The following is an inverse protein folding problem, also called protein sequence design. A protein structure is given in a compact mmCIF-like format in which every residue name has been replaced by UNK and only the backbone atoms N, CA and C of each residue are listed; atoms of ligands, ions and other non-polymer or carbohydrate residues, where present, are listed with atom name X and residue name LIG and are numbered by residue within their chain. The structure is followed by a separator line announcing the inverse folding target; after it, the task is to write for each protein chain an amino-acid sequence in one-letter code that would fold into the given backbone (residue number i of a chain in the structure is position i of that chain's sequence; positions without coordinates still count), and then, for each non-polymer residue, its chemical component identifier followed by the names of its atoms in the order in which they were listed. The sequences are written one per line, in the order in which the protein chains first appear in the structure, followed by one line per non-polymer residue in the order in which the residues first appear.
data_IF_886698042168
#
_entry.id   IF_886698042168
#
_cell.length_a   1.000
_cell.length_b   1.000
_cell.length_c   1.000
_cell.angle_alpha   90.00
_cell.angle_beta   90.00
_cell.angle_gamma   90.00
#
_symmetry.space_group_name_H-M   'P 1'
#
loop_
_entity.id
_entity.type
_entity.pdbx_description
1 polymer ?
#
# COMPACT_ATOMS: atom_id res chain seq x y z
N UNK A 1 -1.92 -41.89 -31.45
CA UNK A 1 -1.36 -40.66 -30.42
C UNK A 1 0.53 -40.48 -30.65
N UNK A 2 0.71 -39.38 -30.67
CA UNK A 2 1.34 -38.83 -29.42
C UNK A 2 0.85 -37.33 -29.36
N UNK A 3 0.57 -36.65 -28.26
CA UNK A 3 0.80 -36.39 -26.49
C UNK A 3 2.07 -35.85 -26.39
N UNK A 4 2.05 -34.37 -26.05
CA UNK A 4 2.44 -33.93 -24.95
C UNK A 4 2.59 -32.22 -25.09
N UNK A 5 1.02 -31.11 -24.52
CA UNK A 5 0.71 -30.30 -24.64
C UNK A 5 1.42 -30.08 -23.33
N UNK A 6 2.55 -29.30 -23.07
CA UNK A 6 3.06 -28.96 -22.17
C UNK A 6 4.29 -28.10 -21.97
N UNK A 7 4.50 -26.68 -22.69
CA UNK A 7 5.24 -25.99 -22.28
C UNK A 7 4.54 -24.82 -22.34
N UNK A 8 3.74 -24.08 -21.74
CA UNK A 8 3.07 -22.81 -21.31
C UNK A 8 3.70 -21.96 -19.82
N UNK A 9 5.15 -22.84 -19.84
CA UNK A 9 5.65 -22.60 -18.60
C UNK A 9 6.60 -21.45 -18.58
N UNK A 10 5.97 -20.05 -18.37
CA UNK A 10 6.68 -19.06 -17.34
C UNK A 10 8.05 -18.38 -17.78
N UNK A 11 7.67 -18.24 -19.60
CA UNK A 11 8.80 -17.08 -19.88
C UNK A 11 8.79 -15.74 -19.42
N UNK A 12 7.36 -15.63 -18.99
CA UNK A 12 7.53 -14.13 -18.27
C UNK A 12 8.19 -14.18 -16.85
N UNK A 13 8.52 -14.82 -16.15
CA UNK A 13 9.53 -15.06 -14.92
C UNK A 13 11.13 -15.36 -14.95
N UNK A 14 11.59 -15.79 -16.69
CA UNK A 14 12.53 -15.83 -16.82
C UNK A 14 13.31 -14.91 -17.35
N UNK A 15 12.26 -14.11 -18.17
CA UNK A 15 12.50 -12.77 -19.11
C UNK A 15 12.56 -11.43 -17.94
N UNK A 16 11.64 -11.46 -16.94
CA UNK A 16 11.68 -10.61 -15.88
C UNK A 16 12.89 -10.83 -15.29
N UNK A 17 13.72 -11.91 -14.75
CA UNK A 17 15.41 -12.40 -14.33
C UNK A 17 16.61 -11.74 -16.00
N UNK A 18 15.88 -11.90 -16.50
CA UNK A 18 16.61 -11.22 -17.35
C UNK A 18 17.00 -9.58 -17.83
N UNK A 19 15.85 -8.93 -17.31
CA UNK A 19 15.92 -7.52 -17.07
C UNK A 19 16.66 -6.79 -15.85
N UNK A 20 17.22 -8.14 -14.72
CA UNK A 20 17.28 -7.45 -13.33
C UNK A 20 18.22 -6.28 -12.89
N UNK A 21 19.16 -6.13 -13.95
CA UNK A 21 20.55 -5.02 -13.67
C UNK A 21 19.73 -3.63 -13.76
N UNK A 22 19.08 -3.13 -14.81
CA UNK A 22 17.48 -2.18 -15.42
C UNK A 22 16.71 -1.96 -14.50
N UNK A 23 16.24 -3.30 -14.34
CA UNK A 23 14.87 -3.46 -13.16
C UNK A 23 15.27 -2.29 -12.04
N UNK A 24 16.40 -2.85 -11.33
CA UNK A 24 16.60 -2.72 -9.80
C UNK A 24 16.97 -1.10 -9.89
N UNK A 25 17.21 -0.47 -10.75
CA UNK A 25 17.65 1.05 -11.31
C UNK A 25 16.20 1.99 -11.20
N UNK A 26 15.20 1.08 -11.88
CA UNK A 26 14.21 2.02 -12.31
C UNK A 26 12.60 1.36 -11.54
N UNK A 27 12.75 -0.06 -10.97
CA UNK A 27 11.39 -0.43 -10.07
C UNK A 27 11.00 0.61 -9.05
N UNK A 28 12.11 1.73 -8.88
CA UNK A 28 11.35 2.52 -7.44
C UNK A 28 10.88 3.88 -8.34
N UNK A 29 10.80 4.19 -9.31
CA UNK A 29 10.05 5.29 -9.78
C UNK A 29 9.18 4.45 -10.55
N UNK A 30 9.04 3.36 -11.10
CA UNK A 30 8.17 2.31 -11.64
C UNK A 30 6.83 2.23 -10.86
N UNK A 31 7.26 1.62 -9.74
CA UNK A 31 6.30 1.45 -9.11
C UNK A 31 6.27 1.95 -7.53
N UNK A 32 7.33 1.58 -6.39
CA UNK A 32 7.32 2.30 -5.36
C UNK A 32 7.02 3.82 -5.63
N UNK A 33 6.94 4.76 -6.27
CA UNK A 33 6.74 6.33 -6.33
C UNK A 33 4.86 6.21 -6.89
N UNK A 34 4.95 5.61 -8.17
CA UNK A 34 3.58 5.37 -8.40
C UNK A 34 2.58 5.24 -7.93
N UNK A 35 2.79 3.92 -6.95
CA UNK A 35 2.19 3.15 -5.82
C UNK A 35 1.75 4.26 -4.94
N UNK A 36 2.77 4.95 -4.31
CA UNK A 36 2.76 6.00 -3.20
C UNK A 36 2.08 7.40 -3.75
N UNK A 37 2.31 7.62 -4.92
CA UNK A 37 1.54 8.57 -5.62
C UNK A 37 -0.29 8.17 -5.31
N UNK A 38 -0.61 6.81 -6.07
CA UNK A 38 -1.65 6.84 -6.03
C UNK A 38 -2.84 6.57 -4.68
N UNK A 39 -1.88 5.90 -3.62
CA UNK A 39 -2.17 6.37 -2.34
C UNK A 39 -2.41 7.39 -1.94
N UNK A 40 -1.32 7.99 -1.62
CA UNK A 40 -1.66 9.67 -1.40
C UNK A 40 -2.93 10.33 -2.33
N UNK A 41 -2.84 10.12 -3.44
CA UNK A 41 -3.86 10.67 -4.06
C UNK A 41 -5.17 10.53 -3.73
N UNK A 42 -5.54 9.18 -3.22
CA UNK A 42 -6.96 8.68 -2.17
C UNK A 42 -6.93 8.80 -1.15
N UNK A 43 -5.88 8.92 -0.67
CA UNK A 43 -6.37 10.06 1.00
C UNK A 43 -6.41 11.32 0.95
N UNK A 44 -5.60 12.19 0.16
CA UNK A 44 -5.97 13.46 0.03
C UNK A 44 -7.63 13.54 -0.68
N UNK A 45 -7.91 12.86 -1.66
CA UNK A 45 -9.33 12.86 -1.75
C UNK A 45 -10.40 12.59 -0.62
N UNK A 46 -10.09 11.46 0.25
CA UNK A 46 -10.93 11.25 1.18
C UNK A 46 -10.26 12.86 2.44
N UNK A 47 -9.56 13.59 2.40
CA UNK A 47 -9.24 14.78 3.09
C UNK A 47 -10.36 15.69 2.69
N UNK A 48 -10.43 16.33 1.12
CA UNK A 48 -10.75 17.45 0.24
C UNK A 48 -12.35 16.90 0.83
N UNK A 49 -13.23 15.62 1.12
CA UNK A 49 -14.82 15.45 1.08
C UNK A 49 -15.30 16.24 2.22
N UNK A 50 -16.08 17.03 2.34
CA UNK A 50 -16.92 17.37 3.15
C UNK A 50 -17.45 16.64 4.14
N UNK A 51 -16.80 17.29 5.51
CA UNK A 51 -17.45 15.91 7.01
C UNK A 51 -18.88 15.86 7.09
N UNK A 52 -19.21 14.23 7.28
CA UNK A 52 -20.66 13.79 7.16
C UNK A 52 -21.16 13.60 5.74
N UNK A 53 -20.32 13.26 4.79
CA UNK A 53 -20.90 13.16 3.50
C UNK A 53 -20.93 12.16 2.95
N UNK A 54 -22.18 11.51 2.24
CA UNK A 54 -22.43 10.18 2.39
C UNK A 54 -21.20 9.23 1.53
N UNK A 55 -20.50 10.10 0.69
CA UNK A 55 -19.26 9.64 0.04
C UNK A 55 -18.37 9.47 0.86
N UNK A 56 -18.05 10.51 2.10
CA UNK A 56 -17.04 10.19 2.80
C UNK A 56 -16.55 9.18 3.56
N UNK A 57 -18.09 9.20 4.04
CA UNK A 57 -18.31 7.68 4.71
C UNK A 57 -18.15 6.12 3.84
N UNK A 58 -18.21 6.47 2.75
CA UNK A 58 -18.04 5.36 2.00
C UNK A 58 -16.73 5.05 1.58
N UNK A 59 -15.86 5.92 1.50
CA UNK A 59 -14.78 5.69 1.64
C UNK A 59 -13.65 5.51 3.01
N UNK A 60 -14.52 5.30 4.02
CA UNK A 60 -13.52 5.06 5.38
C UNK A 60 -12.72 3.89 5.26
N UNK A 61 -14.19 3.08 5.01
CA UNK A 61 -13.26 1.92 4.76
C UNK A 61 -11.93 1.27 3.52
N UNK A 62 -12.45 1.32 2.82
CA UNK A 62 -10.84 1.85 1.52
C UNK A 62 -9.78 2.60 2.29
N UNK A 63 -9.99 4.08 3.12
CA UNK A 63 -9.09 4.67 3.26
C UNK A 63 -7.86 4.19 4.43
N UNK A 64 -8.68 3.40 5.35
CA UNK A 64 -7.98 2.56 6.59
C UNK A 64 -7.05 1.68 5.52
N UNK A 65 -7.54 0.58 4.37
CA UNK A 65 -6.08 0.25 4.10
C UNK A 65 -5.64 0.32 3.22
N UNK A 66 -5.79 1.78 2.63
CA UNK A 66 -4.58 2.93 2.06
C UNK A 66 -3.78 3.34 2.43
N UNK A 67 -4.02 3.78 4.11
CA UNK A 67 -3.34 4.42 4.80
C UNK A 67 -2.53 3.01 5.26
N UNK A 68 -2.83 1.92 5.90
CA UNK A 68 -2.08 1.02 6.06
C UNK A 68 -0.71 0.75 5.25
N UNK A 69 -1.26 0.29 3.72
CA UNK A 69 -0.69 0.16 2.99
C UNK A 69 0.67 1.17 2.36
N UNK A 70 0.20 2.53 2.56
CA UNK A 70 1.09 3.88 2.88
C UNK A 70 2.11 3.79 3.74
N UNK A 71 1.45 3.60 5.17
CA UNK A 71 3.13 3.36 5.93
C UNK A 71 3.81 2.34 6.24
N UNK A 72 3.34 1.26 5.47
CA UNK A 72 4.05 -0.11 5.20
C UNK A 72 5.28 0.34 4.10
N UNK A 73 4.61 0.71 3.26
CA UNK A 73 5.84 1.27 2.28
C UNK A 73 6.77 2.42 2.99
N UNK A 74 6.52 2.75 3.96
CA UNK A 74 7.34 3.66 4.89
C UNK A 74 8.03 2.98 6.08
N UNK A 75 7.77 1.86 6.60
CA UNK A 75 8.11 1.13 7.64
C UNK A 75 8.41 -0.34 6.94
N UNK A 76 9.74 -0.79 6.38
CA UNK A 76 9.87 -1.71 5.43
C UNK A 76 9.73 -3.15 6.75
N UNK A 77 10.44 -2.81 8.33
CA UNK A 77 9.49 -3.97 9.01
C UNK A 77 8.59 -4.37 9.10
N UNK A 78 7.42 -3.20 8.91
CA UNK A 78 6.13 -3.85 8.93
C UNK A 78 5.62 -4.32 7.52
N UNK A 79 6.05 -4.45 6.40
CA UNK A 79 5.55 -4.46 5.38
C UNK A 79 4.99 -6.05 5.50
N UNK A 80 3.88 -6.20 5.14
CA UNK A 80 2.93 -7.53 4.53
C UNK A 80 2.91 -7.54 3.22
N UNK A 81 3.63 -8.58 2.20
CA UNK A 81 3.05 -8.77 1.11
C UNK A 81 1.75 -9.04 0.27
N UNK A 82 1.28 -9.78 0.67
CA UNK A 82 -0.12 -10.23 0.55
C UNK A 82 -1.00 -9.07 0.89
N UNK A 83 -0.94 -8.40 1.68
CA UNK A 83 -1.10 -7.36 2.24
C UNK A 83 -1.57 -6.13 1.02
N UNK A 84 -0.23 -5.69 0.97
CA UNK A 84 0.51 -4.51 0.31
C UNK A 84 0.15 -4.98 -1.64
N UNK A 85 0.26 -5.92 -1.68
CA UNK A 85 -0.41 -6.34 -3.00
C UNK A 85 -1.95 -6.17 -3.48
N UNK A 86 -2.40 -6.60 -2.76
CA UNK A 86 -3.75 -6.21 -2.74
C UNK A 86 -4.24 -5.08 -3.02
N UNK A 87 -4.00 -4.26 -1.76
CA UNK A 87 -4.16 -2.74 -1.78
C UNK A 87 -3.68 -1.99 -2.97
N UNK A 88 -2.45 -2.29 -3.13
CA UNK A 88 -1.69 -1.72 -4.32
C UNK A 88 -2.56 -1.71 -5.86
N UNK A 89 -3.04 -3.47 -6.30
CA UNK A 89 -3.74 -3.45 -7.38
C UNK A 89 -5.19 -3.19 -7.06
N UNK A 90 -5.80 -3.23 -5.93
CA UNK A 90 -7.12 -2.40 -5.54
C UNK A 90 -7.11 -1.39 -6.03
N UNK A 91 -6.34 -0.43 -5.92
CA UNK A 91 -5.80 1.39 -5.78
C UNK A 91 -4.96 1.66 -7.53
N UNK A 92 -4.77 0.82 -7.81
CA UNK A 92 -3.58 1.04 -9.46
C UNK A 92 -4.36 -0.17 -10.41
N UNK A 93 -5.54 -0.22 -10.89
CA UNK A 93 -6.35 -1.08 -11.80
C UNK A 93 -5.21 -1.12 -12.80
N UNK A 94 -5.20 0.11 -13.71
CA UNK A 94 -4.95 0.19 -14.68
C UNK A 94 -3.92 1.04 -14.80
N UNK A 95 -2.94 1.13 -15.94
CA UNK A 95 -1.82 2.27 -16.11
C UNK A 95 -1.45 2.39 -17.55
N UNK A 96 -1.43 3.78 -17.38
CA UNK A 96 -0.81 4.19 -18.65
C UNK A 96 -0.06 3.87 -19.58
N UNK A 97 -0.24 3.47 -21.19
CA UNK A 97 0.69 3.18 -21.69
C UNK A 97 0.43 1.60 -21.43
N UNK A 98 -0.41 0.62 -21.00
CA UNK A 98 -0.02 -0.61 -20.65
C UNK A 98 -1.71 -1.02 -20.89
N UNK A 99 -1.87 -2.08 -21.71
CA UNK A 99 -3.24 -2.88 -21.60
C UNK A 99 -3.39 -3.78 -20.36
N UNK A 100 -4.79 -3.49 -20.00
CA UNK A 100 -5.24 -4.39 -18.65
C UNK A 100 -5.46 -5.50 -18.60
N UNK A 101 -4.70 -6.92 -19.41
CA UNK A 101 -4.94 -8.14 -19.39
C UNK A 101 -3.25 -8.11 -18.57
N UNK A 102 -2.08 -7.07 -19.91
CA UNK A 102 -0.63 -7.35 -19.13
C UNK A 102 -0.43 -6.90 -17.83
N UNK A 103 -0.92 -5.75 -18.05
CA UNK A 103 -1.49 -4.62 -15.90
C UNK A 103 -1.23 -5.72 -14.96
N UNK A 104 -2.75 -6.95 -15.14
CA UNK A 104 -3.25 -7.49 -13.90
C UNK A 104 -2.07 -8.70 -13.75
N UNK A 105 -1.57 -8.98 -15.03
CA UNK A 105 -0.21 -10.33 -15.11
C UNK A 105 0.72 -9.50 -14.07
N UNK A 106 1.93 -8.55 -15.25
CA UNK A 106 2.66 -8.16 -14.87
C UNK A 106 3.02 -7.20 -13.87
N UNK A 107 1.82 -6.11 -13.52
CA UNK A 107 1.50 -4.96 -12.30
C UNK A 107 1.77 -5.85 -11.28
N UNK A 108 0.56 -7.23 -10.85
CA UNK A 108 0.78 -7.97 -9.59
C UNK A 108 1.77 -8.49 -9.94
N UNK A 109 2.76 -9.07 -10.58
CA UNK A 109 4.63 -9.56 -10.14
C UNK A 109 5.24 -8.73 -9.51
N UNK A 110 5.04 -7.50 -10.12
CA UNK A 110 6.03 -6.43 -9.71
C UNK A 110 5.37 -5.91 -8.48
N UNK A 111 4.52 -5.51 -7.44
CA UNK A 111 4.44 -5.04 -6.80
C UNK A 111 4.29 -6.06 -5.63
N UNK A 112 3.78 -7.63 -5.84
CA UNK A 112 4.63 -8.42 -5.22
C UNK A 112 6.04 -8.49 -5.08
N UNK A 113 6.81 -8.57 -5.88
CA UNK A 113 8.42 -8.22 -5.77
C UNK A 113 8.39 -7.08 -4.62
N UNK A 114 8.24 -6.04 -5.14
CA UNK A 114 8.50 -4.68 -4.33
C UNK A 114 8.33 -5.31 -2.93
N UNK A 115 6.98 -5.85 -2.77
CA UNK A 115 6.38 -5.63 -1.44
C UNK A 115 7.25 -6.94 -0.40
N UNK A 116 7.19 -7.95 -0.90
CA UNK A 116 8.33 -9.14 -0.58
C UNK A 116 9.94 -8.68 -0.06
N UNK A 117 10.60 -7.30 -0.98
CA UNK A 117 11.79 -7.36 -0.99
C UNK A 117 11.96 -6.10 -0.08
N UNK A 118 10.85 -5.15 0.03
CA UNK A 118 11.21 -3.79 0.94
C UNK A 118 11.85 -4.32 1.93
N UNK A 119 11.43 -5.07 2.83
CA UNK A 119 11.89 -5.48 4.63
C UNK A 119 13.95 -5.79 4.01
N UNK A 120 14.16 -6.06 3.16
CA UNK A 120 15.07 -6.99 2.82
C UNK A 120 15.94 -5.57 2.44
N UNK A 121 14.78 -4.38 1.63
CA UNK A 121 15.97 -3.04 0.83
C UNK A 121 15.18 -2.13 1.72
N UNK A 122 15.61 -1.43 2.94
CA UNK A 122 14.88 -0.57 3.43
C UNK A 122 15.12 0.79 3.27
N UNK A 123 16.38 0.92 2.14
CA UNK A 123 16.57 1.57 1.32
C UNK A 123 15.29 2.20 -0.07
N UNK A 124 14.50 1.48 0.06
CA UNK A 124 13.23 1.19 -1.03
C UNK A 124 12.31 2.03 -0.38
N UNK A 125 12.00 2.32 0.91
CA UNK A 125 11.30 2.92 1.75
C UNK A 125 10.84 4.08 0.88
N UNK A 126 9.65 4.78 0.93
CA UNK A 126 9.05 6.23 0.89
C UNK A 126 9.24 6.93 1.80
N UNK A 127 9.57 8.36 1.34
CA UNK A 127 8.45 9.42 2.63
C UNK A 127 7.10 9.68 2.44
N UNK A 128 6.85 9.64 3.58
CA UNK A 128 5.28 10.08 3.81
C UNK A 128 4.85 11.22 3.62
N UNK A 129 3.99 11.99 3.86
CA UNK A 129 3.70 13.43 3.93
C UNK A 129 2.49 12.95 5.30
N UNK A 130 3.24 13.40 6.57
CA UNK A 130 3.36 13.34 7.81
C UNK A 130 1.63 14.13 8.51
N UNK A 131 1.58 15.07 7.47
CA UNK A 131 0.76 15.91 8.08
C UNK A 131 -0.60 15.48 6.94
N UNK A 132 -1.00 14.61 6.18
CA UNK A 132 -1.91 13.92 5.49
C UNK A 132 -2.19 12.82 6.11
N UNK A 133 -1.05 12.13 6.82
CA UNK A 133 -0.88 10.97 7.75
C UNK A 133 -1.78 11.52 8.92
N UNK A 134 -1.50 12.43 9.82
CA UNK A 134 -2.22 12.78 10.79
C UNK A 134 -3.70 13.30 10.48
N UNK A 135 -4.16 13.84 9.59
CA UNK A 135 -5.66 14.36 9.01
C UNK A 135 -6.26 12.58 8.60
N UNK A 136 -6.25 12.30 7.98
CA UNK A 136 -6.26 10.76 7.62
C UNK A 136 -6.85 10.05 9.36
N UNK A 137 -6.08 9.74 9.45
CA UNK A 137 -5.62 9.04 11.27
C UNK A 137 -6.93 9.80 11.98
N UNK A 138 -7.12 11.12 11.91
CA UNK A 138 -7.94 11.87 12.50
C UNK A 138 -9.34 11.77 12.30
N UNK A 139 -9.69 11.62 10.56
CA UNK A 139 -10.73 11.59 9.80
C UNK A 139 -11.77 10.21 10.29
N UNK A 140 -10.45 9.34 9.98
CA UNK A 140 -10.70 7.53 10.52
C UNK A 140 -10.90 7.20 12.25
N UNK A 141 -10.81 8.19 13.10
CA UNK A 141 -10.82 8.29 14.41
C UNK A 141 -12.64 8.42 14.70
N UNK A 142 -12.68 9.65 13.94
CA UNK A 142 -13.77 10.43 14.16
C UNK A 142 -14.93 9.55 14.09
N UNK A 143 -14.58 9.06 12.67
CA UNK A 143 -15.88 8.50 11.81
C UNK A 143 -16.14 7.15 12.40
N UNK A 144 -15.00 7.03 12.82
CA UNK A 144 -15.10 5.16 13.47
C UNK A 144 -15.42 5.27 15.44
N UNK A 145 -15.32 6.49 16.08
CA UNK A 145 -15.73 6.44 17.29
C UNK A 145 -16.94 6.73 17.26
N UNK A 146 -17.78 7.11 16.40
CA UNK A 146 -19.47 7.63 16.02
C UNK A 146 -19.63 6.16 15.65
N UNK A 147 -19.40 5.48 15.12
CA UNK A 147 -19.77 4.04 14.67
C UNK A 147 -19.80 3.40 15.63
N UNK A 148 -18.93 3.22 16.94
CA UNK A 148 -18.65 2.16 17.57
C UNK A 148 -19.43 2.49 18.82
N UNK A 149 -20.29 3.83 19.39
CA UNK A 149 -21.75 3.54 19.67
C UNK A 149 -22.72 2.57 19.02
N UNK A 150 -22.13 1.39 17.97
CA UNK A 150 -22.75 0.35 17.39
C UNK A 150 -22.15 -0.65 17.20
N UNK A 151 -20.91 -0.74 17.36
CA UNK A 151 -19.85 -2.41 17.23
C UNK A 151 -18.56 -2.57 17.55
N UNK A 152 -18.20 -3.48 17.72
CA UNK A 152 -17.08 -4.38 18.66
C UNK A 152 -15.44 -4.26 17.56
N UNK A 153 -15.92 -3.83 16.41
CA UNK A 153 -14.59 -4.31 15.44
C UNK A 153 -13.25 -3.89 15.79
N UNK A 154 -13.14 -2.70 16.55
CA UNK A 154 -12.07 -2.00 17.07
C UNK A 154 -11.31 -2.06 18.03
N UNK A 155 -11.65 -2.44 19.18
CA UNK A 155 -10.50 -3.50 19.89
C UNK A 155 -9.00 -3.67 19.63
N UNK A 156 -9.58 -4.42 17.99
CA UNK A 156 -8.21 -5.30 17.77
C UNK A 156 -7.44 -4.63 17.11
N UNK A 157 -8.16 -2.75 16.56
CA UNK A 157 -7.11 -2.18 15.65
C UNK A 157 -6.27 -1.19 16.44
N UNK A 158 -6.84 -0.63 17.86
CA UNK A 158 -6.67 0.40 18.31
C UNK A 158 -5.51 -0.45 19.33
N UNK A 159 -4.90 -1.58 19.44
CA UNK A 159 -4.12 -2.06 20.30
C UNK A 159 -3.53 -2.21 19.57
N UNK A 160 -3.22 -2.68 17.82
CA UNK A 160 -2.00 -2.71 16.87
C UNK A 160 -1.52 -1.34 16.42
N UNK A 161 -2.60 -0.25 16.79
CA UNK A 161 -1.78 1.27 16.01
C UNK A 161 -1.35 2.33 17.51
N UNK A 162 -1.53 1.39 18.27
CA UNK A 162 -1.08 2.37 19.75
C UNK A 162 0.03 1.62 19.87
N UNK A 163 0.58 0.47 19.99
CA UNK A 163 1.78 0.02 20.23
C UNK A 163 2.81 0.60 19.46
N UNK A 164 1.99 0.29 17.68
CA UNK A 164 2.92 0.70 16.32
C UNK A 164 3.32 2.15 16.18
N UNK A 165 2.82 3.24 17.02
CA UNK A 165 3.30 4.50 16.84
C UNK A 165 3.32 4.92 18.09
N UNK A 166 3.26 4.81 19.38
CA UNK A 166 3.81 5.04 20.85
C UNK A 166 5.57 5.23 20.93
N UNK A 167 6.02 4.02 20.13
CA UNK A 167 7.47 4.04 20.21
C UNK A 167 8.24 4.83 19.47
N UNK A 168 7.52 5.61 18.27
CA UNK A 168 8.16 6.49 17.37
C UNK A 168 8.06 8.40 18.23
N UNK A 169 7.27 8.32 19.26
CA UNK A 169 7.15 9.66 19.79
C UNK A 169 7.95 10.00 20.64
N UNK A 170 8.37 8.27 21.20
CA UNK A 170 9.12 8.36 22.89
C UNK A 170 10.67 8.55 22.18
N UNK A 171 11.30 7.78 21.10
CA UNK A 171 12.22 8.04 20.54
C UNK A 171 12.83 9.43 19.53
N UNK A 172 11.64 10.39 19.12
CA UNK A 172 11.89 11.75 18.94
C UNK A 172 11.67 12.56 20.74
N UNK A 173 11.69 12.01 21.85
CA UNK A 173 11.33 13.19 23.02
C UNK A 173 13.11 12.41 24.31
N UNK A 174 13.53 11.81 23.28
CA UNK A 174 14.88 11.56 24.42
C UNK A 174 16.48 12.41 23.76
N UNK A 175 16.34 13.37 22.87
CA UNK A 175 17.16 14.20 22.54
C UNK A 175 17.89 14.56 23.85
N UNK A 176 18.27 14.59 24.94
CA UNK A 176 18.45 15.27 25.89
C UNK A 176 20.41 15.24 25.68
#
# INVERSE_FOLDING_TARGET
APWYSRFGLNQNAAQLRALWPVYQHNNTSLIRDEAAQRLHQRLTELVNLPPGSPQRRRLIKPAYNQLKAYLMMAQPEKARAAFMRRVLMENWPQRSGVTDGLWHNTGEALVTFYAENLPRHPEWKISVDNGLVSEVRQILLNQLGQRQAETRLYQKILQQVAHSYGDLRLAQMTGA
#
